data_IF_631196799759
#
_entry.id   IF_631196799759
#
_cell.length_a   1.000
_cell.length_b   1.000
_cell.length_c   1.000
_cell.angle_alpha   90.00
_cell.angle_beta   90.00
_cell.angle_gamma   90.00
#
_symmetry.space_group_name_H-M   'P 1'
#
loop_
_entity.id
_entity.type
_entity.pdbx_description
1 polymer ?
#
# COMPACT_ATOMS: atom_id res chain seq x y z
N UNK A 1 7.38 -2.36 53.33
CA UNK A 1 6.01 -2.26 52.35
C UNK A 1 6.58 -2.14 50.92
N UNK A 2 6.12 -3.62 49.95
CA UNK A 2 6.63 -3.17 48.52
C UNK A 2 5.41 -2.10 47.82
N UNK A 3 5.79 -1.13 47.61
CA UNK A 3 4.93 -0.03 46.68
C UNK A 3 4.18 -0.52 45.80
N UNK A 4 2.80 -0.09 45.57
CA UNK A 4 1.97 -0.81 44.85
C UNK A 4 2.46 -0.90 43.45
N UNK A 5 2.94 0.43 43.17
CA UNK A 5 3.81 0.55 41.60
C UNK A 5 4.49 -0.32 41.15
N UNK A 6 4.66 -1.32 41.73
CA UNK A 6 5.79 -1.89 41.15
C UNK A 6 5.31 -3.70 40.86
N UNK A 7 3.73 -3.42 41.14
CA UNK A 7 2.95 -4.57 40.36
C UNK A 7 2.63 -4.24 39.44
N UNK A 8 3.11 -5.32 38.09
CA UNK A 8 2.51 -5.11 36.68
C UNK A 8 0.92 -5.64 36.48
N UNK A 9 -0.28 -5.02 36.44
CA UNK A 9 -1.84 -4.58 36.47
C UNK A 9 -1.93 -5.58 35.07
N UNK A 10 -2.69 -6.09 34.98
CA UNK A 10 -3.53 -7.55 33.61
C UNK A 10 -1.83 -7.55 32.98
N UNK A 11 -1.18 -8.78 33.47
CA UNK A 11 -0.16 -9.25 33.20
C UNK A 11 -0.30 -10.00 31.90
N UNK A 12 -1.82 -10.49 31.44
CA UNK A 12 -2.25 -11.57 30.13
C UNK A 12 -2.08 -10.06 29.44
N UNK A 13 -2.47 -9.02 29.60
CA UNK A 13 -1.77 -8.46 28.09
C UNK A 13 -0.09 -8.02 27.94
N UNK A 14 0.56 -8.76 28.26
CA UNK A 14 1.80 -8.83 27.82
C UNK A 14 1.82 -9.79 26.39
N UNK A 15 0.65 -10.68 26.06
CA UNK A 15 0.63 -11.70 25.25
C UNK A 15 0.21 -10.83 23.72
N UNK A 16 -0.80 -9.48 24.02
CA UNK A 16 -0.65 -9.02 22.89
C UNK A 16 0.09 -7.98 22.02
N UNK A 17 1.44 -7.87 23.13
CA UNK A 17 2.39 -7.02 22.79
C UNK A 17 3.40 -8.34 21.62
N UNK A 18 3.65 -7.40 20.33
CA UNK A 18 4.58 -8.27 19.58
C UNK A 18 5.95 -7.98 20.20
N UNK A 19 7.03 -8.64 19.62
CA UNK A 19 8.54 -8.38 19.14
C UNK A 19 9.06 -7.48 18.85
N UNK A 20 9.74 -6.78 19.01
CA UNK A 20 10.22 -5.41 18.42
C UNK A 20 11.93 -6.15 17.65
N UNK A 21 12.09 -6.15 16.34
CA UNK A 21 13.29 -6.15 15.68
C UNK A 21 13.84 -4.85 15.00
N UNK A 22 13.36 -4.09 15.03
CA UNK A 22 13.29 -2.84 14.46
C UNK A 22 12.68 -1.87 13.11
N UNK A 23 12.00 -3.10 12.43
CA UNK A 23 11.19 -2.37 11.06
C UNK A 23 10.45 -2.36 11.17
N UNK A 24 9.54 -3.13 12.96
CA UNK A 24 8.28 -2.51 13.10
C UNK A 24 8.66 -1.56 14.69
N UNK A 25 9.27 -0.95 14.61
CA UNK A 25 9.24 0.14 15.94
C UNK A 25 7.87 0.49 15.83
N UNK A 26 7.40 1.69 15.06
CA UNK A 26 6.43 2.32 15.06
C UNK A 26 5.57 1.72 15.35
N UNK A 27 5.14 0.04 14.83
CA UNK A 27 3.76 -0.24 15.46
C UNK A 27 3.96 -0.79 16.82
N UNK A 28 5.00 -1.44 17.01
CA UNK A 28 5.16 -1.53 18.71
C UNK A 28 5.13 -0.89 19.35
N UNK A 29 5.67 0.46 19.41
CA UNK A 29 5.29 1.50 20.23
C UNK A 29 3.87 1.75 20.21
N UNK A 30 3.08 1.90 19.02
CA UNK A 30 1.55 2.05 19.26
C UNK A 30 0.67 0.92 19.69
N UNK A 31 0.73 -0.38 19.77
CA UNK A 31 0.36 -1.25 20.16
C UNK A 31 0.65 -1.20 21.95
N UNK A 32 2.24 -1.06 22.16
CA UNK A 32 2.06 -0.98 23.69
C UNK A 32 1.51 0.20 24.24
N UNK A 33 1.54 1.32 23.81
CA UNK A 33 0.98 2.59 24.35
C UNK A 33 -0.93 2.31 24.12
N UNK A 34 -1.57 1.65 23.79
CA UNK A 34 -2.89 1.37 23.32
C UNK A 34 -2.86 0.06 24.40
N UNK A 35 -2.02 -0.64 24.42
CA UNK A 35 -2.15 -2.01 26.08
C UNK A 35 -1.95 -1.20 26.67
N UNK A 36 -0.96 -0.24 27.08
CA UNK A 36 -1.14 0.16 28.33
C UNK A 36 -1.95 1.41 29.06
N UNK A 37 -2.62 1.53 28.10
CA UNK A 37 -4.10 2.43 28.67
C UNK A 37 -4.85 1.40 29.66
N UNK A 38 -4.84 0.28 28.88
CA UNK A 38 -5.78 -0.67 29.32
C UNK A 38 -5.19 -1.44 30.54
N UNK A 39 -3.82 -2.06 30.29
CA UNK A 39 -2.96 -2.52 31.43
C UNK A 39 -3.16 -1.22 32.39
N UNK A 40 -3.33 -0.03 32.48
CA UNK A 40 -3.09 0.86 33.56
C UNK A 40 -1.46 1.04 33.68
N UNK A 41 -0.43 0.73 32.82
CA UNK A 41 0.92 0.38 32.95
C UNK A 41 1.67 1.83 33.41
N UNK A 42 2.40 2.08 33.85
CA UNK A 42 3.53 3.61 34.32
C UNK A 42 4.56 3.40 33.26
N UNK A 43 5.52 4.36 32.42
CA UNK A 43 6.04 4.35 31.98
C UNK A 43 7.57 3.59 31.78
N UNK A 44 7.77 3.93 33.16
CA UNK A 44 8.97 2.34 33.59
C UNK A 44 8.88 1.06 33.57
N UNK A 45 7.23 0.88 33.42
CA UNK A 45 6.86 -0.44 33.22
C UNK A 45 7.01 -0.58 31.27
N UNK A 46 6.33 0.70 30.79
CA UNK A 46 6.89 0.30 29.10
C UNK A 46 8.10 0.27 28.89
N UNK A 47 8.69 1.04 29.67
CA UNK A 47 10.47 0.59 29.12
C UNK A 47 10.88 -1.10 29.89
N UNK A 48 10.55 -1.04 30.87
CA UNK A 48 10.71 -2.54 30.99
C UNK A 48 10.45 -3.71 29.99
N UNK A 49 8.76 -3.36 29.41
CA UNK A 49 8.27 -4.14 28.43
C UNK A 49 8.87 -4.24 27.25
N UNK A 50 9.57 -3.04 26.96
CA UNK A 50 10.07 -2.75 26.00
C UNK A 50 11.13 -3.58 25.59
N UNK A 51 12.07 -3.49 26.66
CA UNK A 51 13.53 -4.30 26.90
C UNK A 51 13.29 -5.66 26.92
N UNK A 52 12.10 -6.22 26.95
CA UNK A 52 11.85 -7.61 27.32
C UNK A 52 11.85 -8.21 26.07
N UNK A 53 10.84 -7.55 24.76
CA UNK A 53 10.39 -7.53 23.40
C UNK A 53 11.12 -7.44 22.64
N UNK A 54 12.41 -7.14 23.09
CA UNK A 54 13.92 -6.56 21.90
C UNK A 54 14.53 -8.21 21.29
N UNK A 55 14.20 -8.35 20.18
CA UNK A 55 15.01 -8.75 19.79
C UNK A 55 16.23 -8.67 18.22
N UNK A 56 16.92 -9.58 17.92
CA UNK A 56 17.43 -9.17 16.94
C UNK A 56 18.34 -7.71 16.44
N UNK A 57 18.01 -7.26 15.19
CA UNK A 57 19.08 -5.55 15.37
C UNK A 57 18.54 -4.77 16.66
N UNK A 58 16.92 -4.86 16.91
CA UNK A 58 17.20 -3.77 18.17
C UNK A 58 17.43 -4.18 19.23
N UNK A 59 17.73 -5.42 19.82
CA UNK A 59 18.05 -6.04 20.91
C UNK A 59 20.02 -5.73 20.78
N UNK A 60 20.30 -5.38 19.57
CA UNK A 60 21.43 -5.00 19.55
C UNK A 60 21.92 -3.69 19.42
N UNK A 61 21.12 -2.94 19.04
CA UNK A 61 21.14 -1.42 19.49
C UNK A 61 21.09 -0.79 20.93
N UNK A 62 19.89 -1.72 21.78
CA UNK A 62 19.65 -1.57 22.77
C UNK A 62 21.20 -1.73 23.50
N UNK A 63 21.58 -2.59 23.14
CA UNK A 63 22.48 -3.16 24.09
C UNK A 63 23.88 -2.43 23.43
N UNK A 64 24.12 -2.20 22.46
CA UNK A 64 25.32 -1.11 22.43
C UNK A 64 25.13 0.48 22.59
N UNK A 65 24.28 0.84 22.48
CA UNK A 65 23.83 2.68 22.51
C UNK A 65 23.12 3.00 23.52
N UNK A 66 22.00 2.38 24.64
CA UNK A 66 21.32 2.11 25.05
C UNK A 66 21.51 1.66 26.86
N UNK A 67 21.72 0.79 26.88
CA UNK A 67 22.52 -0.06 28.19
C UNK A 67 22.79 0.75 29.28
N UNK A 68 22.42 0.65 30.12
CA UNK A 68 23.02 1.47 31.29
C UNK A 68 22.87 3.26 31.53
N UNK A 69 21.65 3.65 30.59
CA UNK A 69 21.38 4.98 30.70
C UNK A 69 20.55 4.80 31.43
N UNK A 70 20.05 5.80 32.63
CA UNK A 70 18.86 5.91 32.61
C UNK A 70 18.13 6.93 31.77
N UNK A 71 17.29 6.61 31.05
CA UNK A 71 16.17 7.24 30.35
C UNK A 71 14.81 6.77 30.58
N UNK A 72 14.10 7.77 30.83
CA UNK A 72 12.18 7.83 30.47
C UNK A 72 12.25 7.58 29.14
N UNK A 73 10.88 7.58 29.08
CA UNK A 73 9.67 6.60 28.31
C UNK A 73 10.09 7.63 26.92
N UNK A 74 9.83 8.90 26.69
CA UNK A 74 10.25 9.72 25.89
C UNK A 74 11.54 9.69 25.04
N UNK A 75 12.17 9.77 25.74
CA UNK A 75 13.79 9.47 25.14
C UNK A 75 13.86 8.65 24.76
N UNK A 76 13.54 7.46 25.55
CA UNK A 76 13.76 5.77 24.91
C UNK A 76 13.10 5.67 23.48
N UNK A 77 11.73 5.95 23.53
CA UNK A 77 10.57 5.89 22.77
C UNK A 77 11.37 6.95 21.39
N UNK A 78 11.94 8.25 21.41
CA UNK A 78 12.57 9.33 20.03
C UNK A 78 13.95 8.43 19.80
N UNK A 79 14.49 7.87 20.25
CA UNK A 79 15.63 7.09 20.35
C UNK A 79 15.87 5.92 19.36
N UNK A 80 14.51 5.03 19.78
CA UNK A 80 14.28 3.98 19.36
C UNK A 80 13.35 4.51 18.03
N UNK A 81 12.79 5.22 18.18
CA UNK A 81 12.06 5.83 16.62
C UNK A 81 12.78 5.97 15.56
N UNK A 82 14.25 7.27 15.79
CA UNK A 82 14.94 7.91 14.75
C UNK A 82 15.87 6.55 14.82
N UNK A 83 16.20 5.52 15.45
CA UNK A 83 16.88 4.63 14.87
C UNK A 83 16.80 3.17 13.59
N UNK A 84 15.45 3.38 13.98
CA UNK A 84 14.41 2.35 13.34
C UNK A 84 13.36 3.15 12.27
N UNK A 85 13.48 4.67 12.19
CA UNK A 85 12.96 4.91 11.08
C UNK A 85 13.53 4.66 9.94
N UNK A 86 12.27 4.28 8.88
CA UNK A 86 12.83 4.17 7.78
C UNK A 86 13.23 4.86 7.13
N UNK A 87 14.62 5.32 7.31
CA UNK A 87 15.83 6.07 7.15
C UNK A 87 16.24 5.78 5.56
N UNK A 88 15.30 5.59 4.83
CA UNK A 88 15.33 5.90 3.32
C UNK A 88 14.83 7.52 3.03
N UNK A 89 16.28 7.96 2.14
CA UNK A 89 16.76 9.17 1.82
C UNK A 89 15.75 9.74 1.16
N UNK A 90 15.77 11.09 0.79
CA UNK A 90 14.77 11.36 -0.02
C UNK A 90 15.06 10.75 -1.27
N UNK A 91 16.29 10.52 -1.77
CA UNK A 91 16.50 10.06 -2.73
C UNK A 91 16.18 8.69 -3.05
N UNK A 92 16.68 8.00 -2.21
CA UNK A 92 15.73 6.44 -2.56
C UNK A 92 14.53 6.33 -2.75
N UNK A 93 13.57 7.18 -1.62
CA UNK A 93 12.40 7.21 -1.51
C UNK A 93 11.63 7.73 -3.16
N UNK A 94 12.17 8.67 -3.67
CA UNK A 94 11.63 9.58 -4.69
C UNK A 94 12.46 8.56 -6.01
N UNK A 95 12.96 7.95 -6.12
CA UNK A 95 13.58 6.94 -7.53
C UNK A 95 12.75 5.55 -6.89
N UNK A 96 12.03 5.31 -6.05
CA UNK A 96 11.35 4.44 -5.92
C UNK A 96 9.98 4.67 -6.04
N UNK A 97 9.90 5.95 -6.03
CA UNK A 97 8.10 6.73 -6.22
C UNK A 97 8.49 7.05 -8.31
N UNK A 98 9.26 6.86 -8.61
CA UNK A 98 9.46 7.71 -10.02
C UNK A 98 9.58 6.57 -10.45
N UNK A 99 10.31 5.39 -10.40
CA UNK A 99 10.14 3.97 -11.16
C UNK A 99 9.22 3.40 -10.72
N UNK A 100 8.06 3.68 -10.04
CA UNK A 100 7.01 3.00 -9.73
C UNK A 100 6.24 2.86 -10.88
N UNK A 101 5.80 1.02 -11.22
CA UNK A 101 5.16 0.58 -12.15
C UNK A 101 4.19 -0.28 -11.68
N UNK A 102 2.57 -0.34 -12.25
CA UNK A 102 1.79 -1.45 -11.56
C UNK A 102 2.24 -2.88 -12.17
N UNK A 103 2.15 -3.55 -10.75
CA UNK A 103 2.58 -4.99 -11.64
C UNK A 103 2.11 -5.89 -12.02
N UNK A 104 2.32 -7.36 -12.74
CA UNK A 104 1.15 -7.87 -13.47
C UNK A 104 0.19 -8.78 -12.80
N UNK A 105 0.18 -8.77 -11.52
CA UNK A 105 -0.78 -9.17 -10.51
C UNK A 105 -1.53 -8.23 -9.64
N UNK A 106 -1.20 -6.96 -9.60
CA UNK A 106 -1.56 -5.89 -8.81
C UNK A 106 -2.95 -5.27 -9.36
N UNK A 107 -3.79 -5.15 -8.51
CA UNK A 107 -4.57 -3.82 -8.95
C UNK A 107 -4.35 -2.75 -9.09
N UNK A 108 -5.19 -2.08 -9.85
CA UNK A 108 -5.26 -0.16 -10.22
C UNK A 108 -5.03 0.68 -8.45
N UNK A 109 -5.94 0.21 -8.19
CA UNK A 109 -6.07 0.56 -6.48
C UNK A 109 -5.28 0.19 -5.50
N UNK A 110 -4.39 -0.97 -5.43
CA UNK A 110 -3.27 -1.39 -4.64
C UNK A 110 -2.15 -0.60 -4.93
N UNK A 111 -2.13 -0.57 -6.70
CA UNK A 111 -0.98 -0.06 -6.89
C UNK A 111 -0.74 1.59 -6.66
N UNK A 112 -2.01 2.50 -6.90
CA UNK A 112 -2.85 3.89 -6.49
C UNK A 112 -1.87 4.04 -5.06
N UNK A 113 -2.45 3.29 -4.19
CA UNK A 113 -2.05 3.66 -2.64
C UNK A 113 -0.77 3.16 -2.52
N UNK A 114 0.07 2.13 -3.24
CA UNK A 114 1.26 2.03 -2.95
C UNK A 114 2.36 3.50 -3.73
N UNK A 115 2.01 4.11 -4.93
CA UNK A 115 2.69 5.49 -5.26
C UNK A 115 2.25 6.61 -4.10
N UNK A 116 0.73 6.33 -3.53
CA UNK A 116 0.53 7.23 -2.54
C UNK A 116 1.40 7.30 -1.41
N UNK A 117 1.70 6.23 -0.94
CA UNK A 117 2.66 6.22 0.10
C UNK A 117 4.08 6.43 -0.30
N UNK A 118 4.48 6.29 -1.26
CA UNK A 118 6.12 6.38 -1.90
C UNK A 118 6.30 8.06 -2.00
N UNK A 119 5.25 8.95 -2.69
CA UNK A 119 5.02 10.13 -2.93
C UNK A 119 5.10 10.95 -1.09
N UNK A 120 4.61 10.16 -0.50
CA UNK A 120 4.33 10.48 1.09
C UNK A 120 5.43 10.49 1.95
N UNK A 121 5.94 9.62 1.95
CA UNK A 121 7.36 9.01 2.20
C UNK A 121 8.62 9.70 1.93
N UNK A 122 8.73 10.07 0.35
CA UNK A 122 9.75 11.08 -0.14
C UNK A 122 9.37 12.64 0.44
N UNK A 123 8.43 13.10 0.44
CA UNK A 123 7.94 14.51 0.83
C UNK A 123 7.48 14.69 2.25
N UNK A 124 7.07 14.15 2.77
CA UNK A 124 6.43 13.78 4.38
C UNK A 124 7.86 13.50 5.57
N UNK A 125 8.74 12.76 5.04
CA UNK A 125 9.67 11.85 5.81
C UNK A 125 10.13 13.18 6.77
N UNK A 126 10.75 12.71 8.15
CA UNK A 126 10.70 13.42 8.95
C UNK A 126 12.57 14.07 8.74
N UNK A 127 13.17 13.36 8.09
CA UNK A 127 14.59 14.24 7.52
C UNK A 127 14.45 14.77 6.37
N UNK A 128 13.92 15.84 6.30
CA UNK A 128 14.15 16.79 5.30
C UNK A 128 13.10 17.95 6.24
N UNK A 129 14.21 19.21 6.64
CA UNK A 129 12.91 20.39 7.28
C UNK A 129 12.24 20.76 5.97
N UNK A 130 11.30 20.88 6.62
CA UNK A 130 9.93 20.68 5.55
C UNK A 130 9.42 21.46 4.43
N UNK A 131 10.66 20.85 3.58
CA UNK A 131 10.04 21.55 1.97
C UNK A 131 8.23 21.40 1.89
N UNK A 132 7.82 22.01 2.64
CA UNK A 132 5.97 22.15 2.15
C UNK A 132 5.58 22.32 1.17
N UNK A 133 6.15 21.22 -0.31
CA UNK A 133 5.50 21.08 -1.44
C UNK A 133 3.93 21.27 -1.39
N UNK A 134 4.04 22.56 -2.28
CA UNK A 134 1.70 22.80 -2.53
C UNK A 134 1.48 21.39 -2.91
N UNK A 135 0.23 21.54 -2.39
CA UNK A 135 -0.57 19.95 -2.23
C UNK A 135 -0.58 19.79 -4.21
N UNK A 136 -1.07 21.60 -4.54
CA UNK A 136 -1.19 21.06 -5.89
C UNK A 136 0.15 20.54 -6.77
N UNK A 137 1.23 20.28 -6.52
CA UNK A 137 2.27 20.02 -6.92
C UNK A 137 2.86 18.66 -6.80
N UNK A 138 1.94 18.38 -5.26
CA UNK A 138 2.26 17.17 -5.53
C UNK A 138 0.76 16.10 -5.83
N UNK A 139 -0.21 16.53 -5.88
CA UNK A 139 -0.99 15.57 -7.09
C UNK A 139 -1.03 15.99 -8.14
N UNK A 140 -0.20 16.60 -9.09
CA UNK A 140 0.41 16.63 -10.44
C UNK A 140 1.41 15.47 -10.58
N UNK A 141 2.15 15.48 -9.62
CA UNK A 141 3.45 14.60 -9.49
C UNK A 141 3.13 13.03 -9.41
N UNK A 142 1.57 12.66 -8.36
CA UNK A 142 0.82 11.77 -8.03
C UNK A 142 0.58 11.20 -9.43
N UNK A 143 -0.13 12.39 -10.17
CA UNK A 143 -1.16 12.12 -11.48
C UNK A 143 -0.59 11.64 -12.65
N UNK A 144 0.78 12.11 -12.93
CA UNK A 144 1.91 12.06 -13.72
C UNK A 144 2.10 10.33 -13.66
N UNK A 145 2.46 10.40 -12.45
CA UNK A 145 3.83 8.69 -12.05
C UNK A 145 2.35 7.43 -12.27
N UNK A 146 1.20 8.06 -12.00
CA UNK A 146 0.22 6.62 -11.77
C UNK A 146 -0.30 6.11 -12.92
N UNK A 147 0.00 7.70 -13.99
CA UNK A 147 -0.52 7.29 -15.68
C UNK A 147 0.64 6.78 -16.03
N UNK A 148 1.72 6.90 -16.12
CA UNK A 148 3.00 6.59 -16.68
C UNK A 148 3.15 5.20 -16.45
N UNK A 149 3.04 4.70 -15.22
CA UNK A 149 3.30 3.54 -14.61
C UNK A 149 2.06 2.42 -14.48
N UNK A 150 0.74 2.89 -15.22
CA UNK A 150 -0.28 2.24 -15.25
C UNK A 150 0.18 0.98 -16.50
N UNK A 151 -0.68 -0.10 -16.74
CA UNK A 151 -0.02 -1.39 -17.72
C UNK A 151 -0.77 -0.47 -18.81
N UNK A 152 0.05 -1.12 -20.03
CA UNK A 152 0.07 -0.63 -21.61
C UNK A 152 -1.51 -0.36 -21.26
N UNK A 153 -2.61 -1.34 -21.61
CA UNK A 153 -3.70 -1.55 -21.83
C UNK A 153 -4.69 -0.51 -21.24
N UNK A 154 -4.30 -0.40 -20.11
CA UNK A 154 -5.18 0.89 -18.95
C UNK A 154 -4.88 2.25 -19.49
N UNK A 155 -3.56 2.34 -19.33
CA UNK A 155 -2.82 3.64 -19.82
C UNK A 155 -3.08 4.21 -21.19
N UNK A 156 -3.11 3.04 -22.19
CA UNK A 156 -3.53 3.87 -23.25
C UNK A 156 -5.27 4.47 -22.89
N UNK A 157 -5.99 4.14 -22.81
CA UNK A 157 -7.48 4.68 -22.75
C UNK A 157 -7.46 5.88 -21.75
N UNK A 158 -6.43 5.52 -20.65
CA UNK A 158 -6.59 7.03 -19.52
C UNK A 158 -6.44 8.15 -20.35
N UNK A 159 -4.75 7.93 -21.08
CA UNK A 159 -4.58 8.78 -22.36
C UNK A 159 -5.62 9.70 -23.51
N UNK A 160 -6.48 8.92 -23.54
CA UNK A 160 -7.84 9.26 -24.13
C UNK A 160 -8.94 10.03 -23.17
N UNK A 161 -8.83 9.34 -22.37
CA UNK A 161 -10.08 10.28 -21.20
C UNK A 161 -9.31 12.00 -20.70
N UNK A 162 -7.96 11.59 -20.41
CA UNK A 162 -6.92 12.55 -19.93
C UNK A 162 -7.78 13.66 -18.53
N UNK A 163 -7.62 12.62 -17.57
CA UNK A 163 -7.96 13.19 -16.29
C UNK A 163 -6.94 14.25 -16.04
N UNK A 164 -7.83 14.82 -15.13
CA UNK A 164 -6.98 16.47 -14.75
C UNK A 164 -6.57 15.96 -13.30
N UNK A 165 -6.81 15.45 -12.59
CA UNK A 165 -6.86 14.79 -11.58
C UNK A 165 -6.68 13.63 -11.12
N UNK A 166 -6.00 13.02 -9.78
CA UNK A 166 -5.77 11.92 -9.32
C UNK A 166 -6.86 10.96 -9.25
N UNK A 167 -7.50 11.32 -8.45
CA UNK A 167 -9.05 10.86 -8.19
C UNK A 167 -9.38 10.44 -9.55
N UNK A 168 -9.76 11.31 -10.40
CA UNK A 168 -10.58 11.10 -11.90
C UNK A 168 -10.00 10.12 -12.34
N UNK A 169 -8.51 10.10 -12.46
CA UNK A 169 -7.56 8.89 -13.38
C UNK A 169 -7.62 7.37 -12.39
N UNK A 170 -7.94 7.31 -11.41
CA UNK A 170 -7.99 6.16 -9.97
C UNK A 170 -9.27 5.67 -10.83
N UNK A 171 -10.68 6.33 -11.08
CA UNK A 171 -12.00 5.94 -10.91
C UNK A 171 -11.94 5.39 -12.21
N UNK A 172 -11.59 6.06 -13.80
CA UNK A 172 -11.35 6.03 -14.75
C UNK A 172 -10.56 4.41 -14.85
N UNK A 173 -9.27 4.27 -14.19
CA UNK A 173 -8.09 3.03 -14.39
C UNK A 173 -9.02 1.65 -13.45
N UNK A 174 -10.01 1.83 -12.85
CA UNK A 174 -10.57 0.92 -12.06
C UNK A 174 -11.74 0.35 -12.79
N UNK A 175 -12.28 1.73 -13.64
CA UNK A 175 -13.86 0.85 -14.17
C UNK A 175 -13.28 -0.01 -15.51
N UNK A 176 -11.76 0.57 -16.17
CA UNK A 176 -11.36 0.32 -17.48
C UNK A 176 -10.62 -1.02 -16.97
N UNK A 177 -10.51 -1.32 -16.19
CA UNK A 177 -9.56 -2.82 -15.49
C UNK A 177 -10.48 -3.66 -15.56
N UNK A 178 -11.79 -3.28 -14.42
CA UNK A 178 -13.21 -4.13 -14.15
C UNK A 178 -13.95 -4.76 -15.25
N UNK A 179 -14.07 -3.58 -16.42
CA UNK A 179 -14.58 -3.81 -17.75
C UNK A 179 -13.60 -5.01 -18.52
N UNK A 180 -12.10 -4.78 -18.79
CA UNK A 180 -11.05 -5.94 -19.09
C UNK A 180 -11.44 -7.10 -18.21
N UNK A 181 -11.97 -6.78 -16.94
CA UNK A 181 -11.73 -8.70 -16.46
C UNK A 181 -13.48 -9.20 -16.50
N UNK A 182 -14.35 -8.33 -16.87
CA UNK A 182 -15.30 -8.78 -17.67
C UNK A 182 -15.21 -9.39 -19.00
N UNK A 183 -14.09 -8.89 -20.10
CA UNK A 183 -13.83 -9.33 -20.93
C UNK A 183 -13.50 -10.57 -21.15
N UNK A 184 -12.29 -10.41 -19.96
CA UNK A 184 -11.27 -11.95 -20.38
C UNK A 184 -11.99 -13.35 -19.58
N UNK A 185 -12.20 -14.29 -21.18
CA UNK A 185 -12.81 -15.46 -20.42
C UNK A 185 -12.17 -16.06 -19.08
N UNK A 186 -12.40 -16.69 -18.06
CA UNK A 186 -12.24 -17.54 -16.75
C UNK A 186 -11.63 -18.67 -17.92
N UNK A 187 -10.29 -18.50 -17.26
CA UNK A 187 -9.66 -19.74 -18.05
C UNK A 187 -9.67 -20.97 -17.64
N UNK A 188 -10.43 -21.19 -15.91
CA UNK A 188 -10.77 -22.20 -15.59
C UNK A 188 -11.89 -23.02 -16.00
N UNK A 189 -12.83 -22.33 -17.15
CA UNK A 189 -13.69 -23.05 -18.00
C UNK A 189 -12.68 -23.58 -19.50
N UNK A 190 -11.58 -23.40 -19.75
CA UNK A 190 -11.04 -24.08 -20.89
C UNK A 190 -10.26 -24.90 -20.27
N UNK A 191 -9.95 -25.37 -18.73
CA UNK A 191 -9.37 -26.40 -18.59
C UNK A 191 -9.98 -27.89 -18.81
N UNK A 192 -11.56 -27.72 -18.72
CA UNK A 192 -12.87 -28.66 -18.75
C UNK A 192 -12.66 -28.88 -20.26
N UNK A 193 -11.99 -28.39 -21.52
CA UNK A 193 -12.00 -28.39 -22.77
C UNK A 193 -10.89 -28.47 -23.84
N UNK A 194 -10.34 -28.98 -23.13
CA UNK A 194 -8.62 -29.83 -23.49
C UNK A 194 -9.27 -30.94 -23.66
N UNK A 195 -10.34 -31.84 -24.51
CA UNK A 195 -10.89 -32.95 -24.97
C UNK A 195 -11.69 -32.56 -26.52
N UNK A 196 -12.13 -31.55 -27.29
CA UNK A 196 -11.73 -31.77 -28.52
C UNK A 196 -11.65 -29.77 -29.10
N UNK A 197 -10.48 -29.82 -30.34
CA UNK A 197 -10.47 -28.66 -31.01
C UNK A 197 -11.53 -28.20 -31.86
N UNK A 198 -12.86 -29.26 -31.85
CA UNK A 198 -13.70 -28.62 -32.44
C UNK A 198 -14.94 -27.94 -31.56
N UNK A 199 -14.69 -27.60 -30.45
CA UNK A 199 -15.75 -27.03 -29.99
C UNK A 199 -14.93 -25.67 -29.75
N UNK A 200 -13.71 -25.36 -29.59
CA UNK A 200 -13.05 -23.81 -29.78
C UNK A 200 -13.46 -23.19 -30.99
N UNK A 201 -13.01 -24.05 -32.47
CA UNK A 201 -14.34 -23.51 -33.44
C UNK A 201 -15.31 -23.13 -33.19
N UNK A 202 -16.04 -23.69 -32.77
CA UNK A 202 -17.60 -23.40 -32.80
C UNK A 202 -17.95 -22.07 -31.87
N UNK A 203 -16.64 -22.20 -30.73
CA UNK A 203 -16.89 -21.20 -29.64
C UNK A 203 -16.34 -19.93 -30.68
N UNK A 204 -15.12 -19.91 -31.35
CA UNK A 204 -15.08 -18.97 -32.25
C UNK A 204 -16.03 -18.72 -33.19
N UNK A 205 -16.47 -19.46 -34.33
CA UNK A 205 -17.44 -18.74 -34.97
C UNK A 205 -19.36 -18.56 -34.05
N UNK A 206 -19.22 -18.27 -32.74
CA UNK A 206 -20.19 -18.09 -32.30
C UNK A 206 -20.24 -16.85 -31.87
N UNK A 207 -18.96 -16.34 -31.63
CA UNK A 207 -18.24 -15.00 -31.19
C UNK A 207 -17.95 -14.59 -32.19
N UNK A 208 -17.92 -14.56 -33.49
CA UNK A 208 -17.62 -13.79 -35.01
C UNK A 208 -18.79 -13.47 -35.31
N UNK A 209 -20.04 -14.52 -35.58
CA UNK A 209 -21.70 -14.33 -35.72
C UNK A 209 -22.09 -13.49 -34.62
N UNK A 210 -21.49 -13.15 -33.31
CA UNK A 210 -22.21 -12.33 -32.37
C UNK A 210 -21.73 -10.74 -32.83
N UNK A 211 -20.44 -10.73 -33.00
CA UNK A 211 -20.16 -9.44 -33.83
C UNK A 211 -20.38 -8.89 -34.63
N UNK A 212 -20.50 -9.91 -35.99
CA UNK A 212 -21.85 -9.27 -37.23
C UNK A 212 -22.67 -8.93 -36.95
N UNK A 213 -23.86 -9.63 -36.11
CA UNK A 213 -24.92 -8.93 -35.52
C UNK A 213 -24.44 -7.48 -34.95
N UNK A 214 -24.01 -7.63 -33.79
CA UNK A 214 -23.91 -6.37 -33.12
C UNK A 214 -23.27 -5.23 -34.25
N UNK A 215 -22.12 -5.09 -34.86
CA UNK A 215 -21.87 -4.27 -36.31
C UNK A 215 -23.06 -3.92 -37.16
N UNK A 216 -23.36 -4.89 -37.47
CA UNK A 216 -24.71 -4.45 -38.17
C UNK A 216 -26.00 -3.75 -37.61
N UNK A 217 -26.46 -3.87 -36.22
CA UNK A 217 -26.83 -3.48 -35.77
C UNK A 217 -26.85 -2.23 -35.53
N UNK A 218 -25.55 -1.67 -35.13
CA UNK A 218 -24.85 -0.05 -34.91
C UNK A 218 -24.83 0.32 -36.05
N UNK A 219 -24.55 -0.34 -37.17
CA UNK A 219 -24.66 0.61 -38.44
C UNK A 219 -26.04 1.07 -39.06
N UNK A 220 -27.14 0.10 -38.58
CA UNK A 220 -28.23 0.33 -39.16
C UNK A 220 -28.68 1.82 -37.69
N UNK A 221 -28.20 1.88 -36.45
CA UNK A 221 -28.36 2.58 -35.61
C UNK A 221 -28.22 3.79 -36.81
N UNK A 222 -27.47 3.79 -36.85
CA UNK A 222 -25.97 4.77 -37.24
C UNK A 222 -27.11 5.56 -38.86
N UNK A 223 -27.29 4.73 -39.66
CA UNK A 223 -28.38 4.98 -40.84
C UNK A 223 -29.13 6.07 -40.18
N UNK A 224 -30.17 5.82 -39.43
CA UNK A 224 -31.39 5.83 -38.66
C UNK A 224 -30.89 7.37 -38.18
N UNK A 225 -29.76 7.52 -37.56
CA UNK A 225 -29.66 9.00 -37.02
C UNK A 225 -28.95 10.40 -37.77
N UNK A 226 -28.63 9.81 -38.84
CA UNK A 226 -28.17 10.49 -40.46
C UNK A 226 -29.38 10.61 -40.94
N UNK A 227 -30.79 10.64 -40.73
CA UNK A 227 -31.92 10.89 -41.64
C UNK A 227 -32.71 12.13 -40.55
#
# INVERSE_FOLDING_TARGET
MTSQDEILKNPSLLSTIPNINGNNAGEFLRVLEETAVLGQWSKPQLIAIGKLKLEGRARCFYDASLAGQDLDYKTWKEKFLKQFEDGQSFATNFSRFSSAFQMESERVRDFASRIERLVHKSFNGSDAGACEMSEKLREKMLLSQFTAGLKPTIRAQILIENPCKFQEALEVADRIEKAQNMLTPNINVVSSLTGSETNFEKIMKANTETYTKTIDLLSKQLEKMNQ
#
